data_IF_891402833348
#
_entry.id   IF_891402833348
#
_cell.length_a   1.000
_cell.length_b   1.000
_cell.length_c   1.000
_cell.angle_alpha   90.00
_cell.angle_beta   90.00
_cell.angle_gamma   90.00
#
_symmetry.space_group_name_H-M   'P 1'
#
loop_
_entity.id
_entity.type
_entity.pdbx_description
1 polymer ?
#
# COMPACT_ATOMS: atom_id res chain seq x y z
N UNK A 1 4.34 17.18 -13.13
CA UNK A 1 5.05 17.06 -12.32
C UNK A 1 6.20 15.84 -11.80
N UNK A 2 6.39 14.97 -12.50
CA UNK A 2 6.43 14.00 -11.99
C UNK A 2 7.61 12.85 -12.39
N UNK A 3 8.33 13.42 -13.57
CA UNK A 3 9.87 12.96 -13.63
C UNK A 3 11.03 13.94 -13.13
N UNK A 4 10.72 14.81 -12.23
CA UNK A 4 11.74 14.96 -11.93
C UNK A 4 11.95 14.82 -10.37
N UNK A 5 11.14 14.06 -9.58
CA UNK A 5 10.48 13.06 -8.55
C UNK A 5 10.57 11.65 -8.67
N UNK A 6 10.82 11.31 -9.76
CA UNK A 6 11.10 9.58 -10.23
C UNK A 6 12.63 9.70 -10.44
N UNK A 7 13.32 10.98 -11.39
CA UNK A 7 14.60 10.97 -11.45
C UNK A 7 15.52 11.76 -10.07
N UNK A 8 15.32 11.83 -9.51
CA UNK A 8 15.65 12.31 -7.98
C UNK A 8 15.71 10.93 -7.36
N UNK A 9 14.65 10.21 -7.07
CA UNK A 9 14.12 8.89 -6.53
C UNK A 9 15.42 7.64 -7.56
N UNK A 10 15.83 7.72 -8.28
CA UNK A 10 15.82 7.00 -9.95
C UNK A 10 17.31 6.71 -9.07
N UNK A 11 18.00 8.32 -9.11
CA UNK A 11 19.33 8.75 -9.34
C UNK A 11 20.10 8.32 -7.87
N UNK A 12 19.01 8.47 -6.88
CA UNK A 12 19.59 7.96 -5.18
C UNK A 12 19.55 6.58 -4.80
N UNK A 13 18.93 5.62 -5.46
CA UNK A 13 18.20 4.04 -5.49
C UNK A 13 18.98 3.41 -5.99
N UNK A 14 20.42 4.30 -5.65
CA UNK A 14 21.45 3.04 -6.92
C UNK A 14 22.79 2.17 -5.84
N UNK A 15 22.43 2.71 -4.89
CA UNK A 15 23.01 1.38 -4.05
C UNK A 15 21.66 0.55 -3.22
N UNK A 16 22.08 -0.75 -3.54
CA UNK A 16 21.16 -2.15 -2.96
C UNK A 16 21.02 -2.22 -1.75
N UNK A 17 20.23 -1.30 -1.56
CA UNK A 17 19.67 -1.15 0.04
C UNK A 17 18.55 -2.14 0.75
N UNK A 18 18.03 -3.18 -0.36
CA UNK A 18 16.78 -4.14 -0.19
C UNK A 18 17.70 -5.31 -0.71
N UNK A 19 17.89 -6.71 0.01
CA UNK A 19 18.20 -7.94 -0.85
C UNK A 19 17.33 -8.17 -2.37
N UNK A 20 17.67 -8.55 -2.91
CA UNK A 20 17.19 -9.40 -4.11
C UNK A 20 16.00 -10.15 -3.83
N UNK A 21 16.36 -11.24 -2.68
CA UNK A 21 15.13 -11.87 -2.56
C UNK A 21 13.94 -11.74 -1.35
N UNK A 22 14.17 -10.64 -0.56
CA UNK A 22 13.16 -9.81 -0.11
C UNK A 22 12.52 -8.89 -1.29
N UNK A 23 12.95 -8.48 -2.14
CA UNK A 23 12.18 -7.97 -3.40
C UNK A 23 11.28 -8.65 -3.81
N UNK A 24 11.92 -9.77 -4.10
CA UNK A 24 11.26 -11.34 -4.47
C UNK A 24 9.74 -11.61 -4.10
N UNK A 25 10.19 -11.48 -2.67
CA UNK A 25 9.03 -11.98 -1.58
C UNK A 25 7.92 -11.12 -1.25
N UNK A 26 8.37 -10.07 -1.21
CA UNK A 26 7.57 -8.86 -1.13
C UNK A 26 6.44 -8.85 -2.38
N UNK A 27 7.22 -8.76 -3.64
CA UNK A 27 6.32 -9.04 -4.33
C UNK A 27 5.25 -9.83 -4.96
N UNK A 28 6.05 -11.01 -3.98
CA UNK A 28 4.68 -11.86 -4.29
C UNK A 28 3.60 -12.04 -3.23
N UNK A 29 3.70 -11.43 -2.04
CA UNK A 29 3.01 -10.62 -1.25
C UNK A 29 1.85 -9.49 -1.67
N UNK A 30 2.60 -8.72 -2.49
CA UNK A 30 1.90 -7.82 -2.94
C UNK A 30 0.42 -8.25 -4.01
N UNK A 31 1.52 -9.97 -5.04
CA UNK A 31 0.24 -10.34 -5.59
C UNK A 31 -0.39 -11.01 -4.88
N UNK A 32 -0.30 -11.69 -3.90
CA UNK A 32 -1.14 -13.00 -2.85
C UNK A 32 -2.48 -12.01 -2.79
N UNK A 33 -2.68 -10.69 -2.25
CA UNK A 33 -3.67 -10.14 -1.58
C UNK A 33 -4.16 -9.57 -0.19
N UNK A 34 -3.61 -10.15 0.57
CA UNK A 34 -3.58 -9.87 1.79
C UNK A 34 -2.69 -8.66 1.71
N UNK A 35 -2.11 -8.12 1.15
CA UNK A 35 -1.69 -6.75 1.32
C UNK A 35 -0.89 -6.06 2.44
N UNK A 36 0.34 -5.27 2.07
CA UNK A 36 0.30 -4.35 3.21
C UNK A 36 -0.77 -3.43 4.10
N UNK A 37 -1.00 -2.70 5.36
CA UNK A 37 -1.88 -1.72 5.51
C UNK A 37 -1.22 -0.69 5.41
N UNK A 38 -0.07 -0.66 5.40
CA UNK A 38 0.94 0.68 5.11
C UNK A 38 2.20 0.15 5.04
N UNK A 39 2.89 1.68 4.20
CA UNK A 39 4.82 1.16 4.15
C UNK A 39 5.09 0.57 5.52
N UNK A 40 4.83 1.75 6.53
CA UNK A 40 5.56 1.03 7.87
C UNK A 40 5.33 -0.39 8.29
N UNK A 41 3.95 -1.19 7.89
CA UNK A 41 3.91 -2.83 7.75
C UNK A 41 4.81 -3.38 6.90
N UNK A 42 5.50 -2.66 6.12
CA UNK A 42 6.61 -3.28 4.91
C UNK A 42 7.70 -3.37 5.39
N UNK A 43 7.89 -2.05 6.31
CA UNK A 43 9.21 -2.03 7.17
C UNK A 43 9.21 -2.75 7.93
N UNK A 44 8.50 -3.37 8.93
CA UNK A 44 8.50 -4.08 10.11
C UNK A 44 8.57 -5.93 9.34
N UNK A 45 7.71 -5.41 8.53
CA UNK A 45 7.82 -6.92 8.03
C UNK A 45 9.14 -7.63 7.33
N UNK A 46 10.19 -6.38 6.11
CA UNK A 46 11.69 -6.71 5.85
C UNK A 46 12.26 -6.88 7.34
N UNK A 47 12.20 -6.45 8.12
CA UNK A 47 12.99 -6.34 9.24
C UNK A 47 12.97 -7.52 10.42
N UNK A 48 11.31 -8.45 10.30
CA UNK A 48 11.35 -9.44 10.93
C UNK A 48 11.36 -10.75 9.96
N UNK A 49 11.15 -10.79 8.98
CA UNK A 49 11.45 -11.73 7.93
C UNK A 49 12.75 -12.07 7.37
N UNK A 50 13.23 -10.75 6.65
CA UNK A 50 14.43 -10.50 6.26
C UNK A 50 15.52 -10.30 6.75
N UNK A 51 15.25 -9.68 8.34
CA UNK A 51 16.12 -9.19 9.30
C UNK A 51 17.04 -7.67 8.40
N UNK A 52 16.53 -7.38 7.65
CA UNK A 52 16.81 -6.08 6.76
C UNK A 52 16.57 -4.76 7.80
N UNK A 53 17.12 -3.50 8.30
CA UNK A 53 16.52 -2.51 8.94
C UNK A 53 16.45 -1.32 7.27
N UNK A 54 15.53 -1.55 6.67
CA UNK A 54 14.95 -0.43 5.48
C UNK A 54 14.10 0.96 5.90
N UNK A 55 14.65 1.86 5.43
CA UNK A 55 13.99 3.25 5.85
C UNK A 55 12.80 3.78 4.95
N UNK A 56 12.41 4.00 5.81
CA UNK A 56 10.62 4.20 4.89
C UNK A 56 10.61 4.84 3.31
N UNK A 57 11.55 6.15 3.72
CA UNK A 57 11.32 6.54 1.90
C UNK A 57 12.20 5.69 0.85
N UNK A 58 13.02 4.49 1.60
CA UNK A 58 13.53 3.85 0.23
C UNK A 58 12.36 2.70 0.18
N UNK A 59 11.60 2.22 1.08
CA UNK A 59 10.52 1.01 0.89
C UNK A 59 9.21 1.83 -0.35
N UNK A 60 8.71 3.44 0.38
CA UNK A 60 7.60 3.68 -0.46
C UNK A 60 8.14 4.12 -2.11
N UNK A 61 9.38 4.22 -2.43
CA UNK A 61 10.05 4.60 -3.63
C UNK A 61 10.44 3.18 -4.45
N UNK A 62 10.85 1.88 -3.84
CA UNK A 62 10.44 0.80 -3.84
C UNK A 62 8.95 0.44 -4.67
N UNK A 63 7.83 0.43 -3.38
CA UNK A 63 6.64 -0.29 -3.74
C UNK A 63 5.73 1.18 -4.97
N UNK A 64 6.18 1.96 -4.42
CA UNK A 64 5.15 2.98 -5.78
C UNK A 64 5.82 3.16 -7.03
N UNK A 65 7.21 3.22 -7.26
CA UNK A 65 7.61 3.66 -8.49
C UNK A 65 8.08 2.55 -9.28
N UNK A 66 9.06 1.21 -7.95
CA UNK A 66 9.30 -0.31 -9.26
C UNK A 66 8.37 -1.05 -9.20
N UNK A 67 7.40 -1.19 -8.29
CA UNK A 67 6.62 -2.41 -8.19
C UNK A 67 5.40 -2.08 -8.78
N UNK A 68 5.07 -0.27 -8.84
CA UNK A 68 3.95 -0.11 -9.12
C UNK A 68 2.66 -0.13 -8.20
N UNK A 69 2.82 -0.71 -7.22
CA UNK A 69 1.94 -1.18 -6.41
C UNK A 69 0.98 0.14 -5.46
N UNK A 70 -0.15 -0.19 -5.44
CA UNK A 70 -1.47 1.00 -4.98
C UNK A 70 -1.52 -0.18 -3.57
N UNK A 71 -1.16 0.45 -2.49
CA UNK A 71 -1.70 -0.16 -1.35
C UNK A 71 -3.44 0.13 -1.23
N UNK A 72 -4.53 -0.81 -1.38
CA UNK A 72 -5.54 -0.65 -1.24
C UNK A 72 -6.06 -0.17 0.55
N UNK A 73 -5.60 0.95 0.85
CA UNK A 73 -6.36 0.93 2.17
C UNK A 73 -7.41 1.31 2.49
N UNK A 74 -8.31 0.45 2.95
CA UNK A 74 -10.01 0.73 3.46
C UNK A 74 -9.91 2.57 4.02
N UNK A 75 -11.17 3.05 3.67
CA UNK A 75 -11.49 4.54 4.27
C UNK A 75 -11.56 4.41 5.17
N UNK A 76 -10.75 4.98 6.29
CA UNK A 76 -11.21 5.17 7.66
C UNK A 76 -12.70 5.54 7.79
N UNK A 77 -13.13 5.06 8.59
CA UNK A 77 -14.85 5.08 9.09
C UNK A 77 -14.75 6.04 10.19
N UNK A 78 -15.54 7.19 10.41
CA UNK A 78 -15.80 8.15 11.56
C UNK A 78 -16.29 7.04 12.56
N UNK A 79 -15.29 7.47 13.65
CA UNK A 79 -15.84 7.01 14.99
C UNK A 79 -17.22 7.23 15.58
N UNK A 80 -17.91 8.49 14.70
CA UNK A 80 -19.53 8.90 15.36
C UNK A 80 -20.74 8.23 14.38
N UNK A 81 -19.89 7.53 13.25
CA UNK A 81 -20.96 6.78 12.51
C UNK A 81 -21.80 5.97 13.51
N UNK A 82 -23.01 6.61 13.06
CA UNK A 82 -23.99 5.92 14.07
C UNK A 82 -24.08 4.40 13.53
N UNK A 83 -24.35 3.07 13.99
CA UNK A 83 -24.69 1.59 13.20
C UNK A 83 -26.04 1.85 12.66
N UNK A 84 -26.75 2.60 13.14
CA UNK A 84 -28.19 2.30 13.16
C UNK A 84 -28.41 2.77 11.89
N UNK A 85 -27.93 4.28 11.23
CA UNK A 85 -28.58 4.87 10.36
C UNK A 85 -27.30 4.45 9.25
N UNK A 86 -26.14 3.39 9.24
CA UNK A 86 -25.72 3.02 8.29
C UNK A 86 -26.43 2.00 7.53
N UNK A 87 -27.03 0.93 8.78
CA UNK A 87 -27.92 0.01 8.41
C UNK A 87 -29.65 0.18 8.09
N UNK A 88 -30.14 1.47 8.09
CA UNK A 88 -30.74 1.88 7.46
C UNK A 88 -30.71 2.41 5.78
N UNK A 89 -29.87 3.41 5.42
CA UNK A 89 -29.42 3.46 4.08
C UNK A 89 -29.13 2.24 3.61
N UNK A 90 -28.00 0.95 3.82
CA UNK A 90 -28.32 -0.19 2.76
C UNK A 90 -29.51 -0.50 2.16
N UNK A 91 -30.63 -0.15 2.97
CA UNK A 91 -31.79 -1.19 2.40
C UNK A 91 -32.27 -0.26 1.75
N UNK A 92 -32.46 1.01 1.12
CA UNK A 92 -32.98 2.00 0.66
C UNK A 92 -32.33 2.06 -0.47
N UNK A 93 -31.44 1.50 -1.18
CA UNK A 93 -30.64 1.52 -2.39
C UNK A 93 -31.21 0.61 -3.26
N UNK A 94 -32.46 0.80 -3.66
CA UNK A 94 -33.23 0.15 -4.90
C UNK A 94 -32.74 0.38 -5.88
N UNK A 95 -32.40 -0.84 -6.93
CA UNK A 95 -32.30 -0.34 -8.39
C UNK A 95 -33.04 0.55 -9.32
N UNK A 96 -32.46 1.64 -9.90
CA UNK A 96 -33.48 2.91 -10.62
C UNK A 96 -34.03 1.69 -11.90
N UNK A 97 -35.63 1.16 -11.18
CA UNK A 97 -36.19 0.54 -12.38
C UNK A 97 -36.41 1.72 -13.72
N UNK A 98 -35.69 1.25 -14.62
CA UNK A 98 -35.86 1.64 -16.30
C UNK A 98 -37.15 2.07 -16.31
N UNK A 99 -37.96 2.99 -15.99
CA UNK A 99 -39.62 3.21 -17.05
C UNK A 99 -39.58 2.94 -18.27
#
# INVERSE_FOLDING_TARGET
MDEIISYICFYNLNKRKIDDAAIAALEEELKTGKGFASYGAIVEWLKQEHGQDVEYATVYAWVRYRLGAKLKVPRPQSHKQDEKLVSEFKKNSAPFSTV
#
